data_IF_715435713352
#
_entry.id   IF_715435713352
#
_cell.length_a   1.000
_cell.length_b   1.000
_cell.length_c   1.000
_cell.angle_alpha   90.00
_cell.angle_beta   90.00
_cell.angle_gamma   90.00
#
_symmetry.space_group_name_H-M   'P 1'
#
loop_
_entity.id
_entity.type
_entity.pdbx_description
1 polymer ?
#
# COMPACT_ATOMS: atom_id res chain seq x y z
N UNK A 1 -8.74 11.46 -4.49
CA UNK A 1 -8.82 10.32 -5.47
C UNK A 1 -7.58 9.16 -5.05
N UNK A 2 -8.04 8.21 -5.55
CA UNK A 2 -7.46 7.00 -5.54
C UNK A 2 -6.57 7.15 -6.16
N UNK A 3 -4.91 6.87 -5.73
CA UNK A 3 -3.27 6.95 -6.74
C UNK A 3 -3.45 5.36 -6.17
N UNK A 4 -1.76 5.81 -7.05
CA UNK A 4 -1.56 3.89 -6.95
C UNK A 4 -1.01 3.63 -5.27
N UNK A 5 -0.64 2.71 -5.02
CA UNK A 5 0.04 2.32 -3.90
C UNK A 5 1.59 2.76 -4.12
N UNK A 6 2.51 2.45 -5.21
CA UNK A 6 3.61 3.15 -5.81
C UNK A 6 3.45 4.07 -5.57
N UNK A 7 2.84 5.47 -5.70
CA UNK A 7 2.56 6.90 -5.86
C UNK A 7 2.68 7.39 -4.82
N UNK A 8 1.69 6.35 -3.80
CA UNK A 8 1.52 6.62 -2.28
C UNK A 8 2.69 6.79 -1.48
N UNK A 9 3.44 5.52 -1.55
CA UNK A 9 4.71 5.55 -0.98
C UNK A 9 5.70 6.69 -1.53
N UNK A 10 6.18 6.81 -2.64
CA UNK A 10 7.27 8.25 -3.03
C UNK A 10 6.43 9.46 -2.40
N UNK A 11 5.60 9.58 -2.62
CA UNK A 11 4.75 11.02 -1.67
C UNK A 11 4.96 10.94 -0.48
N UNK A 12 4.91 9.83 0.27
CA UNK A 12 5.13 9.84 1.78
C UNK A 12 6.63 9.72 2.21
N UNK A 13 7.78 9.34 1.64
CA UNK A 13 9.06 9.74 1.28
C UNK A 13 9.61 8.44 2.86
N UNK A 14 8.68 7.64 3.23
CA UNK A 14 8.69 6.55 4.38
C UNK A 14 8.11 5.38 3.76
N UNK A 15 8.99 4.46 5.07
CA UNK A 15 7.98 3.39 5.06
C UNK A 15 6.56 3.20 5.56
N UNK A 16 5.17 2.83 4.89
CA UNK A 16 4.08 2.55 5.42
C UNK A 16 3.78 1.69 6.10
N UNK A 17 3.10 1.20 7.31
CA UNK A 17 2.27 0.15 7.36
C UNK A 17 0.88 -0.46 6.20
N UNK A 18 0.53 -1.41 6.34
CA UNK A 18 -0.76 -1.64 5.71
C UNK A 18 -1.84 -0.24 5.36
N UNK A 19 -2.27 -0.51 6.77
CA UNK A 19 -3.33 0.61 6.82
C UNK A 19 -3.23 2.07 6.65
N UNK A 20 -1.72 2.72 7.02
CA UNK A 20 -1.16 4.01 6.51
C UNK A 20 -1.30 4.08 5.16
N UNK A 21 -0.90 3.01 4.32
CA UNK A 21 -0.76 2.86 2.81
C UNK A 21 -2.02 2.95 2.11
N UNK A 22 -3.34 2.35 3.03
CA UNK A 22 -4.61 2.41 2.11
C UNK A 22 -5.03 4.03 2.58
N UNK A 23 -5.24 4.74 3.35
CA UNK A 23 -5.33 6.09 3.46
C UNK A 23 -4.56 6.54 2.47
N UNK A 24 -3.23 6.36 2.88
CA UNK A 24 -2.57 7.20 1.61
C UNK A 24 -2.54 7.29 0.59
N UNK A 25 -3.04 6.18 -0.36
CA UNK A 25 -3.57 5.74 -1.40
C UNK A 25 -5.28 6.43 -2.04
N UNK A 26 -5.66 7.23 -0.91
CA UNK A 26 -7.08 8.01 -1.00
C UNK A 26 -8.15 6.96 -0.43
N UNK A 27 -8.27 5.90 -0.18
CA UNK A 27 -9.36 5.12 0.30
C UNK A 27 -9.45 5.65 1.48
N UNK A 28 -11.07 5.30 1.22
CA UNK A 28 -11.83 5.52 2.58
C UNK A 28 -11.79 4.94 3.96
N UNK A 29 -11.97 5.59 4.94
CA UNK A 29 -11.94 4.64 6.16
C UNK A 29 -12.94 3.91 6.01
N UNK A 30 -13.94 4.14 5.47
CA UNK A 30 -15.02 2.84 5.49
C UNK A 30 -15.38 2.34 3.98
N UNK A 31 -13.73 2.18 3.67
CA UNK A 31 -14.07 1.33 2.25
C UNK A 31 -14.80 -0.24 2.60
N UNK A 32 -15.40 -0.76 1.15
CA UNK A 32 -16.03 -1.94 0.81
C UNK A 32 -15.11 -2.62 0.14
N UNK A 33 -15.85 -3.99 0.50
CA UNK A 33 -15.17 -4.96 0.41
C UNK A 33 -14.42 -5.40 -1.04
N UNK A 34 -15.05 -4.24 -1.79
CA UNK A 34 -14.35 -4.48 -3.38
C UNK A 34 -13.16 -3.41 -3.49
N UNK A 35 -13.20 -2.35 -2.42
CA UNK A 35 -12.19 -1.63 -2.68
C UNK A 35 -10.66 -1.70 -1.62
N UNK A 36 -11.03 -2.80 -0.86
CA UNK A 36 -10.15 -3.11 0.42
C UNK A 36 -9.41 -4.74 -0.89
N UNK A 37 -10.36 -5.14 -1.54
CA UNK A 37 -9.60 -6.41 -2.33
C UNK A 37 -8.94 -5.25 -3.80
N UNK A 38 -9.51 -4.72 -4.13
CA UNK A 38 -8.60 -3.98 -5.45
C UNK A 38 -7.55 -3.27 -4.58
N UNK A 39 -7.44 -2.59 -3.28
CA UNK A 39 -5.88 -2.38 -2.75
C UNK A 39 -5.42 -3.60 -2.49
N UNK A 40 -5.39 -4.38 -1.95
CA UNK A 40 -4.55 -5.78 -2.11
C UNK A 40 -4.13 -6.10 -2.77
N UNK A 41 -5.15 -6.32 -4.17
CA UNK A 41 -4.39 -6.69 -5.74
C UNK A 41 -3.22 -5.53 -6.20
N UNK A 42 -3.43 -4.35 -5.98
CA UNK A 42 -2.75 -3.32 -6.40
C UNK A 42 -0.93 -3.69 -5.97
N UNK A 43 -1.42 -4.30 -4.33
CA UNK A 43 -0.40 -4.45 -3.62
C UNK A 43 0.45 -5.49 -4.44
N UNK A 44 -0.55 -6.58 -4.67
CA UNK A 44 0.59 -7.78 -4.97
C UNK A 44 1.27 -7.64 -6.40
N UNK A 45 0.59 -7.01 -7.47
CA UNK A 45 0.67 -6.47 -8.84
C UNK A 45 1.74 -5.54 -8.64
N UNK A 46 2.48 -4.50 -7.63
CA UNK A 46 3.51 -3.92 -7.59
C UNK A 46 5.01 -4.84 -6.75
N UNK A 47 4.62 -5.57 -6.01
CA UNK A 47 5.02 -6.64 -5.43
C UNK A 47 5.96 -7.80 -6.42
N UNK A 48 4.57 -7.82 -7.42
CA UNK A 48 5.58 -9.22 -8.38
C UNK A 48 6.18 -8.09 -9.74
N UNK A 49 5.85 -7.24 -9.79
CA UNK A 49 7.07 -5.83 -10.57
C UNK A 49 8.21 -5.42 -9.98
N UNK A 50 8.40 -6.01 -8.51
CA UNK A 50 9.55 -5.66 -7.87
C UNK A 50 9.96 -4.28 -7.44
N UNK A 51 8.73 -3.71 -7.57
CA UNK A 51 8.31 -2.01 -7.44
C UNK A 51 7.76 -1.93 -5.63
N UNK A 52 7.76 -2.69 -5.15
CA UNK A 52 7.72 -2.41 -3.81
C UNK A 52 8.59 -3.87 -2.47
N UNK A 53 8.78 -3.05 -1.76
CA UNK A 53 9.13 -4.51 -0.50
C UNK A 53 8.30 -4.43 0.40
N UNK A 54 7.83 -5.91 0.97
CA UNK A 54 7.45 -5.89 1.76
C UNK A 54 8.03 -6.35 2.93
N UNK A 55 7.52 -6.60 4.44
CA UNK A 55 8.27 -7.28 5.63
C UNK A 55 7.60 -6.48 6.47
N UNK A 56 7.28 -7.99 7.68
CA UNK A 56 6.46 -7.90 8.87
C UNK A 56 7.18 -7.19 10.07
N UNK A 57 6.88 -7.13 11.42
CA UNK A 57 7.38 -6.62 12.54
C UNK A 57 6.16 -5.75 13.17
N UNK A 58 6.04 -6.40 14.56
CA UNK A 58 5.12 -6.39 15.67
C UNK A 58 3.59 -6.50 15.04
N UNK A 59 3.15 -7.96 14.07
CA UNK A 59 1.89 -8.71 13.92
C UNK A 59 1.70 -7.61 12.66
N UNK A 60 2.38 -6.49 12.34
CA UNK A 60 1.69 -5.73 11.16
C UNK A 60 3.22 -5.86 9.96
N UNK A 61 2.39 -5.46 8.26
CA UNK A 61 2.82 -5.78 7.64
C UNK A 61 3.51 -4.06 6.72
N UNK A 62 4.78 -3.80 6.72
CA UNK A 62 5.19 -2.54 6.37
C UNK A 62 5.83 -2.63 4.80
N UNK A 63 5.30 -1.93 4.02
CA UNK A 63 5.58 -1.69 2.60
C UNK A 63 6.70 -0.36 2.62
N UNK A 64 7.31 -0.83 1.23
CA UNK A 64 8.80 0.28 0.59
C UNK A 64 8.73 0.42 -0.33
N UNK A 65 8.97 1.44 -1.23
CA UNK A 65 9.38 1.49 -2.96
C UNK A 65 10.70 0.61 -2.71
N UNK A 66 10.50 -0.21 -3.84
CA UNK A 66 11.91 -0.88 -3.98
C UNK A 66 13.24 0.14 -4.82
N UNK A 67 14.13 -0.03 -4.07
CA UNK A 67 15.26 1.22 -4.49
C UNK A 67 15.74 0.46 -6.09
#
# INVERSE_FOLDING_TARGET
MIISVVDALKQSEKTLSAQQLLSAAGYPDNADTDQIEQFFLDIRKAINKMQLVTWRENDQDYFKVAG
#
